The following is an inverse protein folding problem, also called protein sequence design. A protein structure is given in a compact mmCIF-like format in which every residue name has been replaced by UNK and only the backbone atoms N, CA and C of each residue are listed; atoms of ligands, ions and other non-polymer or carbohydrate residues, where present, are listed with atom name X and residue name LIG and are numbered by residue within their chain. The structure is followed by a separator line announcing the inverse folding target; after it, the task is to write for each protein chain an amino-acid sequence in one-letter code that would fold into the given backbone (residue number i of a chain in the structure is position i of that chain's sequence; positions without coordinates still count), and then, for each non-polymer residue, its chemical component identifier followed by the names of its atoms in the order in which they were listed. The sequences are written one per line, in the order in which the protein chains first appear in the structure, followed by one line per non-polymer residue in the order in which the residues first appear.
data_IF_903780937939
#
_entry.id   IF_903780937939
#
_cell.length_a   1.000
_cell.length_b   1.000
_cell.length_c   1.000
_cell.angle_alpha   90.00
_cell.angle_beta   90.00
_cell.angle_gamma   90.00
#
_symmetry.space_group_name_H-M   'P 1'
#
loop_
_entity.id
_entity.type
_entity.pdbx_description
1 polymer ?
#
# COMPACT_ATOMS: atom_id res chain seq x y z
N UNK A 1 3.94 14.55 8.21
CA UNK A 1 2.93 14.85 9.07
C UNK A 1 1.88 14.38 10.43
N UNK A 2 1.24 13.46 10.25
CA UNK A 2 0.92 12.87 11.42
C UNK A 2 1.44 12.67 12.30
N UNK A 3 2.80 11.44 12.02
CA UNK A 3 4.10 11.55 13.05
C UNK A 3 4.75 12.97 13.81
N UNK A 4 4.88 13.65 12.87
CA UNK A 4 5.36 15.32 13.13
C UNK A 4 4.71 15.62 14.23
N UNK A 5 3.29 15.70 13.76
CA UNK A 5 2.73 16.91 14.49
C UNK A 5 2.23 16.08 16.05
N UNK A 6 2.22 14.79 16.38
CA UNK A 6 2.10 14.37 17.80
C UNK A 6 3.73 14.23 18.44
N UNK A 7 4.68 13.98 17.82
CA UNK A 7 6.15 14.31 18.17
C UNK A 7 6.01 15.64 18.67
N UNK A 8 5.67 16.69 18.05
CA UNK A 8 5.90 18.43 18.07
C UNK A 8 4.73 18.43 19.56
N UNK A 9 3.68 18.31 19.21
CA UNK A 9 2.35 18.61 20.00
C UNK A 9 2.77 18.38 21.90
N UNK A 10 3.99 17.13 21.44
CA UNK A 10 4.88 16.55 23.23
C UNK A 10 5.76 16.61 23.30
N UNK A 11 6.29 17.58 22.34
CA UNK A 11 8.10 18.32 23.19
C UNK A 11 8.69 17.41 22.37
N UNK A 12 8.74 16.24 21.39
CA UNK A 12 9.71 15.49 20.75
C UNK A 12 10.24 16.35 19.81
N UNK A 13 11.47 15.75 19.33
CA UNK A 13 12.04 16.30 17.90
C UNK A 13 12.19 14.73 16.71
N UNK A 14 11.71 15.30 15.64
CA UNK A 14 11.56 13.71 14.62
C UNK A 14 13.00 13.86 13.95
N UNK A 15 13.64 12.95 13.36
CA UNK A 15 14.65 12.93 12.61
C UNK A 15 14.44 11.48 12.03
N UNK A 16 14.24 11.57 10.58
CA UNK A 16 13.97 10.79 9.54
C UNK A 16 15.49 10.33 8.87
N UNK A 17 15.23 8.96 8.79
CA UNK A 17 16.50 8.39 7.83
C UNK A 17 15.90 7.59 6.77
N UNK A 18 16.40 7.38 5.82
CA UNK A 18 15.79 7.02 4.39
C UNK A 18 16.54 5.67 3.74
N UNK A 19 16.20 4.61 3.94
CA UNK A 19 16.66 3.33 3.65
C UNK A 19 16.57 2.64 2.34
N UNK A 20 16.22 3.22 1.65
CA UNK A 20 15.46 2.53 -0.07
C UNK A 20 15.30 1.38 -0.36
N UNK A 21 14.83 0.45 0.92
CA UNK A 21 14.24 -0.80 0.95
C UNK A 21 15.35 -1.82 1.13
N UNK A 22 16.59 -1.22 1.61
CA UNK A 22 18.25 -1.88 2.14
C UNK A 22 18.05 -2.20 3.61
N UNK A 23 18.05 -3.50 3.64
CA UNK A 23 17.93 -3.79 4.93
C UNK A 23 19.54 -3.58 5.73
N UNK A 24 20.69 -3.38 5.24
CA UNK A 24 21.96 -2.81 5.35
C UNK A 24 21.97 -1.35 5.60
N UNK A 25 21.09 -0.83 4.92
CA UNK A 25 21.15 0.84 5.39
C UNK A 25 20.28 1.02 6.50
N UNK A 26 19.12 -0.01 7.09
CA UNK A 26 18.14 -0.09 8.23
C UNK A 26 19.23 -0.48 9.42
N UNK A 27 19.87 -1.22 8.94
CA UNK A 27 20.86 -1.40 10.24
C UNK A 27 22.37 -0.45 10.50
N UNK A 28 22.09 0.62 9.66
CA UNK A 28 23.17 1.37 9.97
C UNK A 28 22.55 2.29 10.78
N UNK A 29 21.19 2.62 9.96
CA UNK A 29 20.13 4.05 10.91
C UNK A 29 20.16 3.61 12.40
N UNK A 30 19.67 2.12 12.66
CA UNK A 30 19.68 1.28 13.90
C UNK A 30 21.06 1.37 14.54
N UNK A 31 21.87 1.61 14.48
CA UNK A 31 23.57 1.46 14.86
C UNK A 31 23.23 2.86 15.15
N UNK A 32 23.01 3.94 14.05
CA UNK A 32 22.78 5.57 14.58
C UNK A 32 21.87 5.76 15.79
N UNK A 33 20.90 5.43 15.40
CA UNK A 33 19.72 5.14 16.95
C UNK A 33 20.35 4.78 18.58
N UNK A 34 20.86 3.55 18.27
CA UNK A 34 21.71 3.09 19.55
C UNK A 34 23.00 4.12 19.64
N UNK A 35 23.22 5.01 18.70
CA UNK A 35 24.50 5.52 19.14
C UNK A 35 24.17 7.11 20.14
N UNK A 36 23.12 7.78 19.46
CA UNK A 36 22.33 8.98 19.99
C UNK A 36 21.05 8.16 20.74
N UNK A 37 21.03 8.96 21.40
CA UNK A 37 20.00 8.85 22.56
C UNK A 37 18.55 9.40 22.41
N UNK A 38 18.07 8.36 21.10
CA UNK A 38 16.75 8.66 21.09
C UNK A 38 15.87 7.62 21.65
N UNK A 39 14.54 8.12 22.02
CA UNK A 39 13.65 7.64 22.97
C UNK A 39 12.82 5.78 22.24
N UNK A 40 12.48 6.25 21.12
CA UNK A 40 12.14 4.95 20.53
C UNK A 40 12.23 5.57 18.87
N UNK A 41 11.56 4.21 18.15
CA UNK A 41 11.66 4.55 16.37
C UNK A 41 10.39 4.13 16.15
N UNK A 42 9.67 4.78 14.87
CA UNK A 42 9.03 4.14 13.85
C UNK A 42 10.01 3.88 12.67
N UNK A 43 9.26 2.26 12.63
CA UNK A 43 10.00 1.72 11.66
C UNK A 43 8.95 1.76 10.55
N UNK A 44 9.49 1.95 9.27
CA UNK A 44 8.48 2.11 7.72
C UNK A 44 9.28 0.88 7.08
N UNK A 45 9.47 -0.51 7.44
CA UNK A 45 10.65 -1.12 6.95
C UNK A 45 10.10 -2.27 6.01
N UNK A 46 10.62 -2.50 5.11
CA UNK A 46 10.05 -4.21 4.33
C UNK A 46 10.18 -5.20 5.32
N UNK A 47 9.05 -6.20 4.77
CA UNK A 47 9.24 -7.75 5.48
C UNK A 47 10.35 -8.16 5.10
N UNK A 48 11.27 -8.51 5.93
CA UNK A 48 12.80 -9.47 5.85
C UNK A 48 13.47 -10.01 6.80
N UNK A 49 14.41 -9.63 7.36
CA UNK A 49 15.08 -10.30 8.41
C UNK A 49 14.99 -9.54 9.22
N UNK A 50 14.11 -10.14 10.76
CA UNK A 50 13.27 -9.26 11.77
C UNK A 50 14.20 -9.38 12.67
N UNK A 51 15.79 -10.01 12.92
CA UNK A 51 16.03 -10.44 13.98
C UNK A 51 17.05 -9.23 14.40
N UNK A 52 17.14 -8.31 13.84
CA UNK A 52 17.66 -6.76 14.30
C UNK A 52 16.45 -6.13 15.21
N UNK A 53 15.44 -6.25 14.35
CA UNK A 53 14.45 -5.66 15.56
C UNK A 53 13.91 -6.52 16.33
N UNK A 54 13.91 -7.51 16.60
CA UNK A 54 13.70 -8.57 17.49
C UNK A 54 15.06 -7.78 18.97
N UNK A 55 16.21 -8.49 18.20
CA UNK A 55 17.32 -7.75 19.12
C UNK A 55 16.90 -6.42 19.66
N UNK A 56 16.63 -5.13 19.11
CA UNK A 56 16.36 -4.27 19.81
C UNK A 56 15.35 -4.49 21.02
N UNK A 57 14.09 -5.02 20.41
CA UNK A 57 12.71 -5.30 21.01
C UNK A 57 13.47 -5.73 22.42
N UNK A 58 14.19 -6.98 22.85
CA UNK A 58 14.57 -7.61 23.45
C UNK A 58 15.66 -6.97 24.80
N UNK A 59 16.67 -5.71 23.77
CA UNK A 59 17.46 -4.43 24.10
C UNK A 59 16.27 -4.06 25.20
N UNK A 60 15.50 -3.85 24.97
CA UNK A 60 14.53 -3.10 25.91
C UNK A 60 14.00 -1.54 25.10
N UNK A 61 14.44 -1.51 23.95
CA UNK A 61 14.17 -0.24 22.90
C UNK A 61 12.65 -0.19 22.63
N UNK A 62 12.15 1.33 22.28
CA UNK A 62 10.39 1.74 22.12
C UNK A 62 10.57 1.58 20.88
N UNK A 63 9.82 0.73 20.00
CA UNK A 63 9.96 0.47 18.48
C UNK A 63 8.00 0.28 18.37
N UNK A 64 7.89 0.91 17.42
CA UNK A 64 6.59 1.11 16.79
C UNK A 64 6.74 0.57 15.24
N UNK A 65 6.23 -0.36 14.72
CA UNK A 65 6.20 -0.87 13.59
C UNK A 65 4.88 -0.44 12.41
N UNK A 66 5.35 0.49 11.14
CA UNK A 66 4.33 0.72 9.99
C UNK A 66 3.91 0.17 8.73
N UNK A 67 3.10 0.00 8.61
CA UNK A 67 2.47 -0.69 7.42
C UNK A 67 2.87 -1.58 7.38
N UNK A 68 3.34 -2.59 8.48
CA UNK A 68 3.64 -4.21 8.01
C UNK A 68 3.52 -5.24 8.85
N UNK A 69 3.21 -6.34 8.81
CA UNK A 69 3.03 -7.65 9.92
C UNK A 69 4.08 -7.45 10.68
N UNK A 70 3.85 -7.84 12.08
CA UNK A 70 4.84 -8.07 13.51
C UNK A 70 5.79 -9.19 12.92
N UNK A 71 5.57 -10.44 12.13
CA UNK A 71 5.53 -11.50 12.20
C UNK A 71 6.34 -12.39 13.41
N UNK A 72 5.51 -12.05 14.04
CA UNK A 72 6.17 -12.70 16.17
C UNK A 72 6.74 -11.91 16.70
N UNK A 73 6.99 -10.72 16.93
CA UNK A 73 7.55 -10.28 17.37
C UNK A 73 7.19 -9.22 18.08
N UNK A 74 7.20 -9.08 19.61
CA UNK A 74 6.38 -8.46 20.68
C UNK A 74 6.47 -6.99 20.55
N UNK A 75 5.97 -6.61 19.62
CA UNK A 75 6.02 -4.91 19.00
C UNK A 75 4.49 -4.80 18.69
N UNK A 76 4.54 -2.96 19.03
CA UNK A 76 3.23 -2.48 18.34
C UNK A 76 3.30 -2.30 17.23
N UNK A 77 2.35 -2.64 16.37
CA UNK A 77 2.04 -2.14 14.96
C UNK A 77 1.04 -1.51 14.71
N UNK A 78 0.78 -0.76 13.29
CA UNK A 78 -0.02 0.23 12.71
C UNK A 78 0.07 0.14 11.04
N UNK A 79 -1.13 -0.74 10.78
CA UNK A 79 -1.18 -0.74 9.61
C UNK A 79 -2.73 -0.26 9.24
N UNK A 80 -2.85 -0.38 7.78
CA UNK A 80 -3.91 -0.37 6.89
C UNK A 80 -4.84 -2.01 6.43
N UNK A 81 -5.65 -1.60 6.53
CA UNK A 81 -6.67 -3.26 6.09
C UNK A 81 -6.14 -2.84 4.21
N UNK A 82 -5.24 -3.45 4.16
CA UNK A 82 -5.07 -3.92 2.66
C UNK A 82 -5.85 -5.01 1.77
N UNK A 83 -5.82 -5.81 3.00
CA UNK A 83 -7.08 -7.48 2.72
C UNK A 83 -8.66 -6.42 1.71
N UNK A 84 -9.19 -5.89 2.54
CA UNK A 84 -10.03 -5.42 2.90
C UNK A 84 -9.99 -4.25 1.65
N UNK A 85 -9.19 -3.85 1.33
CA UNK A 85 -8.98 -2.42 0.49
C UNK A 85 -8.87 -3.27 -0.89
N UNK A 86 -8.16 -4.31 -1.43
CA UNK A 86 -7.75 -5.24 -2.35
C UNK A 86 -8.88 -5.56 -3.05
N UNK A 87 -9.88 -5.52 -1.54
CA UNK A 87 -10.97 -6.58 -1.87
C UNK A 87 -12.16 -5.28 -2.69
N UNK A 88 -12.52 -4.34 -2.05
CA UNK A 88 -12.71 -2.96 -2.52
C UNK A 88 -12.97 -2.68 -3.61
N UNK A 89 -11.92 -2.18 -4.21
CA UNK A 89 -11.22 -2.16 -5.19
C UNK A 89 -11.75 -3.15 -6.41
N UNK A 90 -11.76 -4.02 -6.57
CA UNK A 90 -11.81 -5.34 -6.79
C UNK A 90 -13.44 -5.59 -7.30
N UNK A 91 -14.12 -5.25 -6.38
CA UNK A 91 -15.53 -5.44 -5.76
C UNK A 91 -16.17 -4.38 -6.53
N UNK A 92 -15.65 -3.03 -6.52
CA UNK A 92 -16.38 -2.13 -6.87
C UNK A 92 -16.08 -2.31 -8.67
N UNK A 93 -15.18 -2.70 -9.22
CA UNK A 93 -14.83 -3.34 -10.88
C UNK A 93 -16.07 -4.15 -11.02
N UNK A 94 -16.24 -5.45 -10.58
CA UNK A 94 -17.22 -6.68 -10.44
C UNK A 94 -18.63 -6.03 -10.42
N UNK A 95 -18.56 -4.87 -10.11
CA UNK A 95 -19.86 -4.38 -9.49
C UNK A 95 -20.34 -3.19 -10.82
N UNK A 96 -19.62 -2.57 -11.86
CA UNK A 96 -19.70 -1.97 -12.66
C UNK A 96 -19.73 -3.08 -14.02
N UNK A 97 -19.95 -4.42 -14.17
CA UNK A 97 -19.59 -5.06 -15.15
C UNK A 97 -18.44 -5.95 -15.48
N UNK A 98 -17.50 -5.64 -15.19
CA UNK A 98 -16.31 -6.24 -15.14
C UNK A 98 -15.84 -7.29 -15.02
N UNK A 99 -15.70 -8.23 -15.60
CA UNK A 99 -14.73 -9.40 -15.60
C UNK A 99 -14.17 -9.66 -15.69
N UNK A 100 -13.05 -9.50 -16.44
CA UNK A 100 -11.75 -9.28 -17.15
C UNK A 100 -11.39 -8.49 -16.20
N UNK A 101 -10.46 -8.29 -15.41
CA UNK A 101 -9.57 -7.08 -14.46
C UNK A 101 -8.20 -7.62 -14.77
N UNK A 102 -7.62 -6.82 -15.06
CA UNK A 102 -5.79 -7.11 -14.58
C UNK A 102 -5.77 -6.73 -13.55
N UNK A 103 -4.68 -7.55 -12.75
CA UNK A 103 -4.24 -7.30 -11.75
C UNK A 103 -2.53 -6.34 -11.41
N UNK A 104 -2.11 -5.10 -11.22
CA UNK A 104 -0.68 -4.95 -11.42
C UNK A 104 -0.29 -5.41 -9.55
N UNK A 105 0.55 -6.04 -9.46
CA UNK A 105 1.30 -6.12 -8.18
C UNK A 105 2.26 -5.25 -7.39
N UNK A 106 2.13 -5.06 -6.50
CA UNK A 106 3.26 -4.63 -6.26
C UNK A 106 4.39 -5.43 -5.99
N UNK A 107 5.42 -5.11 -4.93
CA UNK A 107 6.57 -5.96 -5.21
C UNK A 107 6.30 -7.14 -3.96
N UNK A 108 6.75 -8.22 -4.19
CA UNK A 108 6.31 -9.59 -3.94
C UNK A 108 6.61 -9.78 -2.77
N UNK A 109 7.82 -9.61 -2.09
CA UNK A 109 7.55 -9.46 -0.82
C UNK A 109 7.04 -8.82 0.48
N UNK A 110 6.57 -7.76 0.27
CA UNK A 110 5.74 -6.56 0.87
C UNK A 110 4.69 -7.04 0.83
N UNK A 111 3.96 -7.28 2.59
CA UNK A 111 3.13 -7.40 3.25
C UNK A 111 1.86 -6.73 2.39
N UNK A 112 1.49 -5.63 2.26
CA UNK A 112 0.53 -4.74 1.66
C UNK A 112 0.32 -5.16 0.44
N UNK A 113 1.53 -5.22 -0.24
CA UNK A 113 1.14 -6.20 -2.08
C UNK A 113 0.70 -7.70 -1.79
N UNK A 114 0.74 -8.56 -1.06
CA UNK A 114 0.31 -9.67 -0.76
C UNK A 114 -1.02 -9.25 -0.17
N UNK A 115 -1.52 -9.11 1.05
CA UNK A 115 -2.65 -8.61 1.00
C UNK A 115 -3.83 -7.96 0.02
N UNK A 116 -3.44 -6.65 -0.62
CA UNK A 116 -3.90 -6.55 -1.63
C UNK A 116 -4.34 -7.53 -2.50
N UNK A 117 -3.15 -8.38 -3.39
CA UNK A 117 -3.43 -9.36 -4.13
C UNK A 117 -4.54 -10.75 -3.56
N UNK A 118 -4.44 -10.77 -2.15
CA UNK A 118 -5.44 -11.54 -2.19
C UNK A 118 -7.00 -10.89 -1.74
N UNK A 119 -6.90 -10.16 -1.45
CA UNK A 119 -8.07 -9.18 -1.46
C UNK A 119 -8.76 -9.41 -2.66
N UNK A 120 -7.98 -8.94 -3.87
CA UNK A 120 -8.13 -8.98 -5.58
C UNK A 120 -8.92 -10.57 -5.61
N UNK A 121 -8.02 -11.71 -5.43
CA UNK A 121 -8.78 -12.95 -5.31
C UNK A 121 -10.04 -13.14 -4.81
N UNK A 122 -9.99 -12.83 -3.47
CA UNK A 122 -11.64 -12.91 -2.66
C UNK A 122 -12.63 -12.67 -3.36
N UNK A 123 -12.60 -11.14 -3.78
CA UNK A 123 -13.64 -10.54 -3.95
C UNK A 123 -13.70 -10.88 -6.00
N UNK A 124 -13.10 -11.96 -6.47
CA UNK A 124 -13.39 -12.43 -7.88
C UNK A 124 -14.10 -13.78 -7.54
N UNK A 125 -13.48 -14.15 -6.32
CA UNK A 125 -14.12 -15.78 -5.86
C UNK A 125 -15.55 -15.60 -5.25
N UNK A 126 -16.28 -14.27 -4.86
CA UNK A 126 -17.29 -14.17 -4.21
C UNK A 126 -17.99 -14.14 -5.01
N UNK A 127 -17.80 -13.19 -6.71
CA UNK A 127 -18.51 -13.00 -7.49
C UNK A 127 -18.50 -14.40 -8.66
N UNK A 128 -17.81 -15.51 -8.31
CA UNK A 128 -17.82 -16.58 -9.23
C UNK A 128 -17.41 -16.38 -10.36
N UNK A 129 -16.08 -15.31 -10.46
CA UNK A 129 -15.22 -15.07 -11.70
C UNK A 129 -13.87 -15.79 -11.88
N UNK A 130 -13.78 -16.78 -12.39
CA UNK A 130 -12.72 -17.63 -12.54
C UNK A 130 -11.74 -17.05 -12.48
N UNK A 131 -10.46 -16.72 -11.49
CA UNK A 131 -9.17 -16.73 -11.52
C UNK A 131 -8.40 -16.74 -13.08
N UNK A 132 -7.84 -16.02 -13.21
CA UNK A 132 -6.64 -16.10 -14.53
C UNK A 132 -5.49 -15.86 -14.34
N UNK A 133 -4.67 -16.56 -14.17
CA UNK A 133 -2.98 -16.21 -13.84
C UNK A 133 -2.78 -15.02 -15.15
N UNK A 134 -2.88 -15.34 -15.98
CA UNK A 134 -2.53 -14.27 -17.26
C UNK A 134 -2.98 -12.95 -16.90
N UNK A 135 -3.47 -12.86 -15.69
CA UNK A 135 -4.16 -11.27 -15.91
C UNK A 135 -3.42 -10.61 -14.16
N UNK A 136 -2.55 -11.47 -14.38
CA UNK A 136 -1.64 -11.00 -13.32
C UNK A 136 -0.20 -10.47 -13.30
N UNK A 137 -0.13 -9.21 -13.27
CA UNK A 137 1.35 -8.63 -13.75
C UNK A 137 1.76 -7.64 -12.26
N UNK A 138 3.38 -7.98 -13.21
CA UNK A 138 4.39 -7.60 -11.67
C UNK A 138 5.14 -5.76 -12.01
N UNK A 139 4.75 -5.39 -10.66
CA UNK A 139 5.05 -4.02 -10.36
C UNK A 139 6.09 -3.98 -9.61
N UNK A 140 6.63 -2.78 -9.09
CA UNK A 140 7.12 -2.63 -7.56
C UNK A 140 6.81 -1.22 -7.28
N UNK A 141 5.47 -0.61 -7.33
CA UNK A 141 5.28 0.48 -6.64
C UNK A 141 5.61 1.80 -7.28
N UNK A 142 6.05 1.59 -8.68
CA UNK A 142 6.77 3.03 -9.12
C UNK A 142 5.68 3.45 -10.91
N UNK A 143 5.77 4.86 -11.28
CA UNK A 143 5.18 4.61 -12.55
C UNK A 143 5.77 3.75 -13.66
N UNK A 144 7.08 3.59 -13.37
CA UNK A 144 7.71 2.60 -15.17
C UNK A 144 7.10 1.23 -14.95
N UNK A 145 6.92 0.45 -13.99
CA UNK A 145 6.67 -0.21 -13.85
C UNK A 145 5.34 -0.78 -14.17
N UNK A 146 4.35 0.25 -13.80
CA UNK A 146 3.19 0.15 -14.13
C UNK A 146 2.67 0.75 -15.91
N UNK A 147 3.70 1.38 -16.39
CA UNK A 147 3.99 1.84 -17.87
C UNK A 147 4.29 0.21 -18.39
N UNK A 148 5.30 0.10 -18.37
CA UNK A 148 6.66 -1.23 -19.06
C UNK A 148 5.33 -2.48 -18.69
N UNK A 149 4.84 -3.21 -17.86
CA UNK A 149 4.00 -4.15 -17.25
C UNK A 149 2.86 -4.18 -17.94
N UNK A 150 1.96 -2.96 -18.38
CA UNK A 150 0.88 -2.79 -19.18
C UNK A 150 1.26 -3.10 -20.91
N UNK A 151 2.68 -2.48 -21.17
CA UNK A 151 3.08 -2.74 -22.37
C UNK A 151 3.33 -4.28 -23.00
N UNK A 152 4.06 -4.56 -22.13
CA UNK A 152 4.55 -6.27 -21.88
C UNK A 152 3.23 -7.08 -22.68
N UNK A 153 2.06 -7.17 -21.57
CA UNK A 153 1.04 -7.34 -21.41
C UNK A 153 0.12 -7.48 -22.86
N UNK A 154 0.15 -6.31 -23.34
CA UNK A 154 -0.25 -5.76 -25.23
C UNK A 154 -0.25 -6.46 -25.80
N UNK A 155 1.35 -6.70 -26.05
CA UNK A 155 2.33 -6.83 -26.97
C UNK A 155 2.17 -8.58 -27.16
N UNK A 156 1.73 -8.93 -25.64
CA UNK A 156 1.85 -10.49 -25.84
C UNK A 156 0.15 -11.13 -26.01
N UNK A 157 -0.52 -10.29 -25.32
CA UNK A 157 -1.91 -11.28 -25.45
C UNK A 157 -2.74 -9.71 -26.27
N UNK A 158 -2.95 -9.02 -26.25
CA UNK A 158 -3.39 -8.09 -26.86
C UNK A 158 -4.82 -7.40 -25.80
N UNK A 159 -5.53 -6.91 -26.33
CA UNK A 159 -6.53 -6.10 -25.78
C UNK A 159 -7.72 -7.09 -25.14
N UNK A 160 -8.07 -7.93 -24.28
CA UNK A 160 -8.48 -8.96 -24.08
C UNK A 160 -9.26 -8.60 -22.40
N UNK A 161 -8.92 -7.11 -21.99
CA UNK A 161 -9.24 -7.31 -20.42
C UNK A 161 -10.42 -5.51 -20.85
N UNK A 162 -10.69 -5.36 -19.76
CA UNK A 162 -11.76 -4.52 -19.96
C UNK A 162 -11.60 -3.25 -18.50
N UNK A 163 -11.03 -3.85 -17.26
CA UNK A 163 -10.48 -2.84 -15.97
C UNK A 163 -8.90 -3.53 -15.48
N UNK A 164 -8.73 -2.59 -14.60
CA UNK A 164 -7.26 -2.67 -13.92
C UNK A 164 -7.17 -2.36 -12.65
N UNK A 165 -7.06 -2.89 -11.89
CA UNK A 165 -6.51 -3.01 -10.53
C UNK A 165 -4.86 -2.99 -10.46
N UNK A 166 -4.58 -1.18 -10.09
CA UNK A 166 -3.27 -1.55 -10.00
C UNK A 166 -2.67 -1.26 -8.22
N UNK A 167 -2.47 -1.99 -7.64
CA UNK A 167 -1.23 -1.91 -6.25
C UNK A 167 -1.68 -0.74 -5.64
N UNK A 168 -1.24 0.38 -6.56
CA UNK A 168 -1.09 1.86 -6.24
C UNK A 168 -1.20 2.61 -6.96
N UNK A 169 -1.27 3.95 -6.69
CA UNK A 169 -1.81 4.83 -7.82
C UNK A 169 -0.41 5.29 -8.70
N UNK A 170 0.67 5.13 -8.18
CA UNK A 170 1.51 5.19 -8.97
C UNK A 170 1.89 4.26 -9.84
N UNK A 171 1.61 3.26 -10.42
CA UNK A 171 1.58 2.21 -11.36
C UNK A 171 0.01 2.20 -11.95
N UNK A 172 -0.84 2.57 -11.85
CA UNK A 172 -2.14 3.32 -12.14
C UNK A 172 -2.02 4.17 -13.09
N UNK A 173 -1.07 5.22 -12.79
CA UNK A 173 -0.35 6.55 -13.59
C UNK A 173 0.34 5.95 -14.88
N UNK A 174 1.05 5.06 -14.47
CA UNK A 174 1.95 4.08 -15.33
C UNK A 174 0.97 3.18 -16.45
N UNK A 175 0.23 3.04 -15.93
CA UNK A 175 -1.02 1.89 -17.16
C UNK A 175 -1.68 2.94 -17.79
N UNK A 176 -2.33 4.15 -17.12
CA UNK A 176 -2.86 5.20 -17.84
C UNK A 176 -1.83 5.69 -18.86
N UNK A 177 -0.64 5.98 -18.76
CA UNK A 177 0.39 6.19 -19.44
C UNK A 177 0.65 5.40 -20.79
N UNK A 178 0.33 4.09 -20.34
CA UNK A 178 0.78 2.89 -21.73
C UNK A 178 -0.21 2.47 -22.28
N UNK A 179 -1.26 2.84 -22.10
CA UNK A 179 -2.87 2.63 -22.32
C UNK A 179 -2.86 3.80 -23.52
N UNK A 180 -2.98 5.27 -23.05
CA UNK A 180 -2.94 6.18 -23.98
C UNK A 180 -1.66 6.43 -24.92
N UNK A 181 -0.65 6.03 -24.83
CA UNK A 181 0.44 5.50 -25.70
C UNK A 181 0.18 4.43 -26.82
N UNK A 182 -0.77 3.72 -26.40
CA UNK A 182 -1.09 2.35 -27.40
C UNK A 182 -2.34 2.87 -28.24
N UNK A 183 -3.20 4.25 -27.97
CA UNK A 183 -4.22 4.76 -28.35
C UNK A 183 -5.43 4.19 -27.79
N UNK A 184 -5.88 3.61 -26.44
CA UNK A 184 -6.56 2.69 -25.32
C UNK A 184 -7.06 4.31 -24.62
N UNK A 185 -8.42 4.32 -24.68
CA UNK A 185 -8.61 5.46 -23.73
C UNK A 185 -9.16 4.85 -22.41
N UNK A 186 -8.94 5.82 -21.34
CA UNK A 186 -9.08 5.66 -20.17
C UNK A 186 -10.51 6.80 -19.59
N UNK A 187 -11.43 6.54 -18.93
CA UNK A 187 -11.71 5.52 -18.91
C UNK A 187 -12.76 4.71 -20.08
N UNK A 188 -12.88 5.04 -20.97
CA UNK A 188 -13.68 5.13 -22.43
C UNK A 188 -13.67 3.16 -22.80
N UNK A 189 -12.25 2.97 -23.04
CA UNK A 189 -12.03 1.39 -23.08
C UNK A 189 -11.77 0.88 -22.49
N UNK A 190 -10.87 1.46 -21.27
CA UNK A 190 -10.22 0.12 -20.01
C UNK A 190 -10.54 1.28 -18.78
N UNK A 191 -10.87 0.94 -17.61
CA UNK A 191 -11.52 1.40 -16.62
C UNK A 191 -10.14 1.17 -15.28
N UNK A 192 -10.13 1.75 -14.32
CA UNK A 192 -8.63 1.97 -13.68
C UNK A 192 -9.25 2.17 -12.36
N UNK A 193 -8.87 1.37 -11.49
CA UNK A 193 -9.04 1.65 -10.11
C UNK A 193 -7.15 1.64 -9.52
N UNK A 194 -6.68 2.70 -8.34
CA UNK A 194 -5.46 2.71 -7.94
C UNK A 194 -5.65 2.47 -6.54
N UNK A 195 -4.45 2.70 -5.68
CA UNK A 195 -4.67 2.49 -4.00
C UNK A 195 -3.44 4.22 -3.86
N UNK A 196 -3.79 4.25 -2.57
CA UNK A 196 -3.24 5.06 -1.95
C UNK A 196 -3.93 6.53 -1.69
N UNK A 197 -4.86 7.04 -2.64
CA UNK A 197 -5.66 8.77 -3.12
C UNK A 197 -4.24 9.27 -2.73
N UNK A 198 -3.38 9.11 -3.55
CA UNK A 198 -1.98 10.35 -3.57
C UNK A 198 -2.54 11.81 -4.23
N UNK A 199 -1.93 12.30 -3.61
CA UNK A 199 -1.89 13.78 -4.18
C UNK A 199 -2.62 14.26 -5.26
N UNK A 200 -1.97 13.44 -6.12
CA UNK A 200 -2.08 13.65 -7.26
C UNK A 200 -2.93 13.09 -7.94
N UNK A 201 -3.60 12.12 -7.50
CA UNK A 201 -5.22 11.01 -7.69
C UNK A 201 -6.18 12.03 -8.65
N UNK A 202 -6.48 13.38 -7.60
CA UNK A 202 -7.73 13.98 -8.23
C UNK A 202 -7.68 14.49 -9.48
N UNK A 203 -5.84 14.99 -9.97
CA UNK A 203 -5.68 15.81 -10.81
C UNK A 203 -5.41 15.01 -12.34
N UNK A 204 -4.81 13.87 -12.04
CA UNK A 204 -4.66 13.22 -12.98
C UNK A 204 -5.84 13.18 -14.48
N UNK A 205 -5.99 12.87 -15.37
CA UNK A 205 -6.90 12.76 -16.40
C UNK A 205 -6.60 11.44 -16.83
N UNK A 206 -7.77 10.73 -17.22
CA UNK A 206 -9.09 11.16 -16.21
C UNK A 206 -8.76 11.03 -14.72
N UNK A 207 -9.35 11.80 -13.82
CA UNK A 207 -9.27 11.71 -12.11
C UNK A 207 -9.39 10.34 -12.19
N UNK A 208 -8.43 9.72 -10.65
CA UNK A 208 -8.42 8.42 -10.87
C UNK A 208 -9.39 7.76 -9.07
N UNK A 209 -9.72 7.03 -9.55
CA UNK A 209 -10.93 6.15 -8.62
C UNK A 209 -9.75 5.18 -7.97
N UNK A 210 -9.56 5.44 -6.45
CA UNK A 210 -8.39 4.55 -6.01
C UNK A 210 -9.06 4.20 -4.18
N UNK A 211 -7.92 3.64 -3.72
CA UNK A 211 -8.56 3.49 -2.40
C UNK A 211 -7.74 4.13 -1.38
N UNK A 212 -8.60 5.15 -0.67
CA UNK A 212 -7.35 5.85 0.44
C UNK A 212 -6.95 5.25 1.37
N UNK A 213 -5.93 5.52 1.71
CA UNK A 213 -5.37 5.31 2.92
C UNK A 213 -5.16 6.42 3.92
N UNK A 214 -5.84 6.59 5.07
CA UNK A 214 -5.62 7.45 6.37
C UNK A 214 -4.63 7.62 6.50
N UNK A 215 -3.11 7.96 5.80
CA UNK A 215 -1.90 8.03 6.22
C UNK A 215 -1.22 8.80 6.80
N UNK A 216 -2.47 10.26 7.48
CA UNK A 216 -1.82 10.67 8.67
C UNK A 216 -2.54 10.31 9.44
N UNK A 217 -3.15 9.95 9.80
CA UNK A 217 -4.65 9.43 11.11
C UNK A 217 -3.03 7.99 11.51
N UNK A 218 -2.67 7.41 10.33
CA UNK A 218 -1.83 5.96 10.53
C UNK A 218 -0.41 6.72 11.39
N UNK A 219 0.26 7.90 11.08
CA UNK A 219 1.56 8.38 11.54
C UNK A 219 0.94 9.08 12.71
N UNK A 220 -0.36 9.50 12.98
CA UNK A 220 -0.18 9.56 14.59
C UNK A 220 -0.75 8.88 15.96
N UNK A 221 -1.27 7.75 15.02
CA UNK A 221 -1.47 6.57 15.92
C UNK A 221 -0.63 5.88 16.33
N UNK A 222 0.76 5.52 15.38
CA UNK A 222 1.64 5.08 15.29
C UNK A 222 2.84 5.98 16.11
N UNK A 223 2.82 7.54 16.16
CA UNK A 223 3.54 8.22 17.68
C UNK A 223 3.13 8.37 18.75
N UNK A 224 1.55 8.07 18.33
CA UNK A 224 0.74 8.43 20.13
C UNK A 224 1.55 6.75 21.00
N UNK A 225 1.39 5.73 19.89
CA UNK A 225 1.61 4.18 20.47
C UNK A 225 3.29 4.26 20.81
N UNK A 226 3.85 4.97 20.36
CA UNK A 226 5.62 4.57 20.61
C UNK A 226 5.59 6.19 21.82
N UNK A 227 4.87 6.80 21.90
CA UNK A 227 5.06 7.95 22.85
C UNK A 227 4.72 7.35 24.44
N UNK A 228 3.80 6.75 24.19
CA UNK A 228 2.99 5.67 25.38
C UNK A 228 4.06 4.33 25.72
N UNK A 229 4.96 4.03 25.03
CA UNK A 229 6.31 3.32 25.26
C UNK A 229 7.14 4.07 26.34
N UNK A 230 7.47 5.68 25.58
CA UNK A 230 8.54 6.08 26.28
C UNK A 230 7.95 6.46 27.40
N UNK A 231 6.56 7.14 27.71
CA UNK A 231 6.77 7.48 29.04
C UNK A 231 5.93 6.52 30.08
N UNK A 232 6.11 5.43 30.00
CA UNK A 232 5.86 4.12 30.81
C UNK A 232 6.32 3.27 31.73
N UNK A 233 6.20 3.67 33.34
CA UNK A 233 7.26 2.94 33.84
C UNK A 233 7.35 1.26 34.26
N UNK A 234 6.60 0.80 33.57
CA UNK A 234 6.74 -0.87 33.63
C UNK A 234 6.44 -1.30 32.33
N UNK A 235 7.65 -1.54 32.06
CA UNK A 235 8.09 -1.99 30.15
C UNK A 235 7.92 -3.40 30.60
N UNK A 236 7.95 -4.18 31.70
CA UNK A 236 7.97 -5.89 31.13
C UNK A 236 7.01 -6.66 31.38
N UNK A 237 5.43 -5.40 31.71
CA UNK A 237 4.21 -6.22 31.24
C UNK A 237 3.19 -5.59 30.18
N UNK A 238 3.79 -5.30 29.38
CA UNK A 238 2.68 -4.75 27.99
C UNK A 238 2.64 -5.98 26.88
N UNK A 239 1.28 -6.14 26.42
CA UNK A 239 0.73 -6.53 25.54
C UNK A 239 1.00 -5.77 24.43
N UNK A 240 1.88 -6.38 22.91
CA UNK A 240 1.69 -5.66 21.50
C UNK A 240 0.20 -5.24 21.56
N UNK A 241 0.11 -4.04 21.00
CA UNK A 241 -0.97 -3.64 20.41
C UNK A 241 -0.77 -4.02 18.79
N UNK A 242 -1.78 -3.90 17.88
CA UNK A 242 -2.05 -3.98 16.33
C UNK A 242 -3.04 -3.53 16.27
N UNK A 243 -3.24 -2.32 15.77
CA UNK A 243 -4.03 -1.48 15.08
C UNK A 243 -4.54 -1.34 14.00
N UNK A 244 -5.31 -1.86 13.30
CA UNK A 244 -5.79 -1.56 11.95
C UNK A 244 -6.60 -0.51 11.57
N UNK A 245 -6.10 0.79 10.91
CA UNK A 245 -6.74 1.35 10.27
C UNK A 245 -7.74 1.33 8.82
N UNK A 246 -9.29 1.90 9.04
CA UNK A 246 -9.52 1.75 7.95
C UNK A 246 -9.25 1.94 6.54
N UNK A 247 -10.27 1.71 5.49
CA UNK A 247 -9.20 2.04 4.14
C UNK A 247 -10.87 2.50 3.59
N UNK A 248 -11.12 3.52 2.74
CA UNK A 248 -12.40 4.12 1.75
C UNK A 248 -12.33 3.97 0.31
N UNK A 249 -12.82 3.72 -0.15
CA UNK A 249 -13.29 3.65 -1.73
C UNK A 249 -13.67 5.64 -1.94
N UNK A 250 -12.49 6.10 -2.60
CA UNK A 250 -12.43 7.45 -3.40
C UNK A 250 -13.27 7.11 -4.86
N UNK A 251 -14.60 7.05 -5.23
CA UNK A 251 -14.73 7.27 -7.26
C UNK A 251 -14.31 8.56 -7.78
N UNK A 252 -13.80 8.05 -8.51
CA UNK A 252 -13.75 9.13 -8.89
C UNK A 252 -13.81 9.08 -10.80
N UNK A 253 -13.10 9.38 -11.95
CA UNK A 253 -14.06 9.12 -13.45
C UNK A 253 -12.91 8.67 -14.38
N UNK A 254 -11.90 7.42 -13.57
CA UNK A 254 -11.24 6.18 -14.57
C UNK A 254 -11.73 4.89 -14.36
N UNK A 255 -13.30 5.02 -13.62
CA UNK A 255 -13.89 4.04 -13.43
C UNK A 255 -15.68 4.18 -13.84
N UNK A 256 -15.99 3.59 -14.91
CA UNK A 256 -16.99 3.48 -15.10
C UNK A 256 -17.81 1.90 -15.32
N UNK A 257 -19.17 1.82 -15.38
CA UNK A 257 -19.99 0.92 -16.02
C UNK A 257 -19.42 0.58 -17.60
N UNK A 258 -19.32 -1.67 -17.75
CA UNK A 258 -19.28 -1.85 -18.78
C UNK A 258 -19.97 -1.21 -20.19
N UNK A 259 -21.31 -1.58 -19.66
CA UNK A 259 -22.32 -0.91 -20.76
C UNK A 259 -22.24 0.40 -21.30
N UNK A 260 -21.27 1.08 -20.98
CA UNK A 260 -21.07 2.88 -21.00
C UNK A 260 -20.23 2.27 -22.24
N UNK A 261 -19.53 1.33 -22.20
CA UNK A 261 -17.94 1.47 -23.35
C UNK A 261 -18.29 0.76 -24.96
N UNK A 262 -20.12 0.05 -24.49
CA UNK A 262 -20.09 -0.56 -25.75
C UNK A 262 -21.07 0.10 -26.85
N UNK A 263 -21.30 1.16 -26.49
CA UNK A 263 -22.67 2.41 -26.43
C UNK A 263 -21.62 3.35 -27.73
N UNK A 264 -20.49 3.11 -27.94
CA UNK A 264 -19.59 3.96 -29.07
C UNK A 264 -18.79 3.33 -30.58
#
# INVERSE_FOLDING_TARGET
NGIESVATENGYNLIISLNHHITKEELKAVNFFKAKKVDGAILVTTSGDDDYIRSLVEEGYNIVLLDRDPHGLKVDTVKVDNFRGGYMATEHLLNLGHSNILFIKGIPHIDSSKERFEGYKKALKDKEIKFNNDFILSGNFNVGSGYSSIEKYLDKYGLNFSAIFASDDQMAIGAIKALKDKGISVPDDISIVGFDDSYISPYIIPPLTTIKQRREEMGRVAAELLLDRISSRNKEKRTPRQVIIPVELIERKSAIPISSKQRR
#
